data_IF_487600744988
#
_entry.id   IF_487600744988
#
_cell.length_a   1.000
_cell.length_b   1.000
_cell.length_c   1.000
_cell.angle_alpha   90.00
_cell.angle_beta   90.00
_cell.angle_gamma   90.00
#
_symmetry.space_group_name_H-M   'P 1'
#
loop_
_entity.id
_entity.type
_entity.pdbx_description
1 polymer ?
#
# COMPACT_ATOMS: atom_id res chain seq x y z
N UNK A 1 10.84 -10.65 2.17
CA UNK A 1 10.44 -9.58 1.26
C UNK A 1 9.92 -8.20 1.82
N UNK A 2 10.26 -7.37 0.77
CA UNK A 2 9.68 -5.76 1.46
C UNK A 2 8.35 -5.55 0.37
N UNK A 3 7.95 -4.84 0.93
CA UNK A 3 6.37 -4.27 0.91
C UNK A 3 5.89 -2.50 1.36
N UNK A 4 5.35 -1.73 0.88
CA UNK A 4 5.23 -0.87 1.08
C UNK A 4 3.27 -0.60 1.12
N UNK A 5 2.71 -0.32 2.37
CA UNK A 5 0.85 -0.35 2.57
C UNK A 5 0.97 0.55 2.67
N UNK A 6 -0.45 1.42 1.98
CA UNK A 6 -0.61 2.36 1.82
C UNK A 6 -2.71 2.48 0.83
N UNK A 7 -3.04 3.19 1.74
CA UNK A 7 -4.69 3.37 1.31
C UNK A 7 -4.32 4.56 0.05
N UNK A 8 -5.82 3.93 -0.88
CA UNK A 8 -5.81 5.65 -1.96
C UNK A 8 -6.98 5.29 -2.15
N UNK A 9 -7.98 6.71 -2.44
CA UNK A 9 -8.99 6.99 -3.13
C UNK A 9 -9.09 6.43 -4.90
N UNK A 10 -7.63 6.95 -5.36
CA UNK A 10 -7.39 6.63 -6.45
C UNK A 10 -7.07 5.37 -7.09
N UNK A 11 -7.02 5.05 -8.54
CA UNK A 11 -6.98 3.95 -8.85
C UNK A 11 -5.08 3.15 -8.32
N UNK A 12 -4.77 2.19 -7.85
CA UNK A 12 -3.43 1.93 -7.27
C UNK A 12 -2.00 2.23 -8.20
N UNK A 13 -2.45 1.58 -9.83
CA UNK A 13 -1.82 2.44 -10.96
C UNK A 13 -1.39 3.96 -10.66
N UNK A 14 -2.42 4.41 -11.11
CA UNK A 14 -2.18 6.24 -10.90
C UNK A 14 -1.66 6.30 -9.35
N UNK A 15 -1.76 6.00 -8.32
CA UNK A 15 -1.33 6.09 -7.11
C UNK A 15 0.31 6.10 -7.16
N UNK A 16 0.58 4.42 -7.35
CA UNK A 16 1.86 4.29 -7.62
C UNK A 16 2.81 5.11 -8.35
N UNK A 17 2.19 5.86 -9.63
CA UNK A 17 2.81 7.07 -10.47
C UNK A 17 2.94 8.15 -9.71
N UNK A 18 2.08 8.51 -8.98
CA UNK A 18 2.28 9.52 -7.85
C UNK A 18 3.40 9.58 -7.18
N UNK A 19 3.46 8.26 -6.69
CA UNK A 19 5.03 8.11 -6.01
C UNK A 19 6.00 8.32 -6.27
N UNK A 20 6.41 8.22 -7.48
CA UNK A 20 7.55 7.89 -8.93
C UNK A 20 7.74 9.90 -9.28
N UNK A 21 6.72 10.11 -9.18
CA UNK A 21 6.64 11.27 -9.97
C UNK A 21 7.24 12.43 -8.63
N UNK A 22 6.92 12.06 -7.49
CA UNK A 22 6.98 12.65 -5.83
C UNK A 22 5.76 13.53 -5.55
N UNK A 23 5.06 12.99 -6.26
CA UNK A 23 3.48 13.91 -5.94
C UNK A 23 3.26 13.13 -5.07
N UNK A 24 2.88 13.85 -3.55
CA UNK A 24 2.16 13.40 -2.46
C UNK A 24 2.76 11.63 -2.20
N UNK A 25 4.21 11.63 -2.49
CA UNK A 25 5.05 10.52 -2.44
C UNK A 25 5.50 10.18 -0.86
N UNK A 26 5.23 9.01 -0.60
CA UNK A 26 6.58 8.45 0.13
C UNK A 26 7.72 7.87 -0.03
N UNK A 27 8.72 8.69 0.57
CA UNK A 27 10.41 8.01 0.18
C UNK A 27 10.51 7.20 0.05
N UNK A 28 9.87 5.60 0.55
CA UNK A 28 9.63 4.39 0.37
C UNK A 28 8.87 3.78 -0.71
N UNK A 29 7.85 4.42 -1.38
CA UNK A 29 7.50 3.87 -2.34
C UNK A 29 8.15 4.74 -3.42
N UNK A 30 8.55 5.91 -3.77
CA UNK A 30 9.05 6.42 -4.49
C UNK A 30 10.73 5.91 -4.93
N UNK A 31 11.63 5.85 -3.92
CA UNK A 31 12.83 5.05 -4.31
C UNK A 31 12.53 3.45 -4.25
N UNK A 32 12.12 2.86 -3.71
CA UNK A 32 12.45 1.11 -3.74
C UNK A 32 10.79 0.56 -4.48
N UNK A 33 9.80 1.45 -4.96
CA UNK A 33 8.48 0.80 -5.52
C UNK A 33 8.79 0.10 -7.04
N UNK A 34 9.14 -0.94 -6.73
CA UNK A 34 9.20 -1.88 -7.91
C UNK A 34 8.12 -2.18 -8.99
N UNK A 35 6.86 -3.01 -8.39
CA UNK A 35 5.65 -3.32 -8.59
C UNK A 35 4.42 -3.22 -8.02
N UNK A 36 3.42 -2.81 -8.14
CA UNK A 36 2.39 -3.46 -7.71
C UNK A 36 2.20 -4.46 -7.28
N UNK A 37 1.52 -4.89 -6.30
CA UNK A 37 0.99 -6.77 -5.84
C UNK A 37 -0.20 -6.11 -5.70
N UNK A 38 -1.23 -6.38 -6.97
CA UNK A 38 -2.54 -6.91 -6.17
C UNK A 38 -2.94 -8.55 -6.25
N UNK A 39 -2.10 -9.33 -6.12
CA UNK A 39 -2.21 -10.33 -5.29
C UNK A 39 -2.89 -10.34 -3.61
N UNK A 40 -2.14 -9.12 -3.31
CA UNK A 40 -2.03 -8.69 -1.56
C UNK A 40 -3.56 -7.68 -1.29
N UNK A 41 -3.54 -6.81 -2.21
CA UNK A 41 -4.56 -5.74 -2.39
C UNK A 41 -6.33 -6.12 -2.71
N UNK A 42 -6.19 -6.63 -3.96
CA UNK A 42 -7.43 -6.69 -4.94
C UNK A 42 -8.49 -7.57 -4.04
N UNK A 43 -8.51 -8.31 -3.28
CA UNK A 43 -9.49 -8.79 -2.02
C UNK A 43 -10.13 -7.95 -1.32
N UNK A 44 -9.16 -6.84 -1.03
CA UNK A 44 -10.25 -5.58 -0.33
C UNK A 44 -10.96 -4.45 -0.45
N UNK A 45 -10.45 -4.81 -1.97
CA UNK A 45 -11.48 -3.36 -2.70
C UNK A 45 -12.31 -3.88 -3.74
N UNK A 46 -13.72 -3.28 -3.17
CA UNK A 46 -13.67 -1.59 -3.22
C UNK A 46 -14.07 -1.61 -1.66
N UNK A 47 -13.45 -0.80 -0.98
CA UNK A 47 -13.33 -0.45 0.44
C UNK A 47 -14.35 1.09 0.65
N UNK A 48 -14.99 0.66 1.06
CA UNK A 48 -16.57 1.94 1.44
C UNK A 48 -16.12 2.96 2.20
N UNK A 49 -14.99 2.82 3.63
CA UNK A 49 -14.98 4.48 4.43
C UNK A 49 -13.16 4.39 4.36
N UNK A 50 -13.01 4.97 4.66
CA UNK A 50 -11.82 5.45 5.17
C UNK A 50 -11.06 4.96 6.60
N UNK A 51 -11.79 4.64 7.00
CA UNK A 51 -11.75 4.33 8.56
C UNK A 51 -11.97 2.41 7.97
N UNK A 52 -12.05 1.85 7.45
CA UNK A 52 -12.33 0.62 6.90
C UNK A 52 -11.14 0.28 6.11
N UNK A 53 -10.32 1.88 5.43
CA UNK A 53 -9.24 1.45 4.79
C UNK A 53 -7.94 1.22 6.06
N UNK A 54 -8.15 2.25 6.90
CA UNK A 54 -7.04 2.67 7.68
C UNK A 54 -6.76 1.14 8.51
N UNK A 55 -8.02 0.35 8.78
CA UNK A 55 -8.16 -0.51 9.88
C UNK A 55 -7.57 -2.14 8.97
N UNK A 56 -7.98 -1.92 7.09
CA UNK A 56 -7.57 -3.04 6.77
C UNK A 56 -5.70 -2.40 6.54
N UNK A 57 -5.47 -1.45 6.46
CA UNK A 57 -3.91 -1.32 6.03
C UNK A 57 -3.19 -1.50 7.02
N UNK A 58 -3.40 -1.32 8.63
CA UNK A 58 -3.15 -1.67 10.17
C UNK A 58 -2.98 -3.29 10.20
N UNK A 59 -3.98 -4.15 10.06
CA UNK A 59 -4.66 -5.37 9.71
C UNK A 59 -3.04 -5.86 8.38
N UNK A 60 -3.46 -5.70 7.37
CA UNK A 60 -2.77 -6.52 6.06
C UNK A 60 -1.00 -6.03 6.68
N UNK A 61 -0.39 -4.84 7.27
CA UNK A 61 0.93 -4.61 7.49
C UNK A 61 1.46 -5.57 8.57
N UNK A 62 0.70 -5.86 10.14
CA UNK A 62 0.81 -6.72 11.27
C UNK A 62 0.86 -8.44 10.14
N UNK A 63 -0.57 -8.61 9.36
CA UNK A 63 -0.40 -9.95 8.96
C UNK A 63 0.75 -10.30 8.06
N UNK A 64 1.56 -9.14 6.82
CA UNK A 64 2.59 -9.14 6.57
C UNK A 64 3.73 -9.63 7.30
N UNK A 65 3.67 -8.50 8.42
CA UNK A 65 5.10 -8.84 9.46
C UNK A 65 4.75 -9.88 9.87
N UNK A 66 3.88 -10.36 10.47
CA UNK A 66 3.46 -11.77 11.07
C UNK A 66 4.39 -13.20 9.77
N UNK A 67 3.80 -12.87 8.61
CA UNK A 67 4.57 -13.73 7.76
C UNK A 67 6.47 -13.56 7.00
N UNK A 68 6.64 -12.73 8.10
CA UNK A 68 7.92 -12.45 7.69
C UNK A 68 8.59 -11.33 6.51
N UNK A 69 7.77 -10.83 6.41
CA UNK A 69 7.74 -9.38 5.39
C UNK A 69 8.53 -8.24 5.87
N UNK A 70 8.90 -7.21 5.49
CA UNK A 70 9.32 -5.88 5.71
C UNK A 70 8.45 -5.18 5.19
N UNK A 71 7.20 -4.77 6.34
CA UNK A 71 6.20 -3.68 5.95
C UNK A 71 6.62 -2.72 6.48
N UNK A 72 6.52 -1.34 5.63
CA UNK A 72 6.65 0.05 5.92
C UNK A 72 5.07 0.23 5.48
N UNK A 73 4.40 1.77 6.36
CA UNK A 73 3.04 2.45 5.95
C UNK A 73 3.42 3.34 7.38
N UNK A 74 2.81 4.28 6.36
CA UNK A 74 2.91 6.12 7.33
C UNK A 74 1.49 6.37 6.64
#
# INVERSE_FOLDING_TARGET
>A
PCVYVGQSTRKPVLRFEQHKEGYKSNKYAKYYGIKLRPDLYEQYNPIPTRKDAEAIEEMLGIGLRNRGYGVWFN
#
